data_IF_790979307390
#
_entry.id   IF_790979307390
#
_cell.length_a   1.000
_cell.length_b   1.000
_cell.length_c   1.000
_cell.angle_alpha   90.00
_cell.angle_beta   90.00
_cell.angle_gamma   90.00
#
_symmetry.space_group_name_H-M   'P 1'
#
loop_
_entity.id
_entity.type
_entity.pdbx_description
1 polymer ?
#
# COMPACT_ATOMS: atom_id res chain seq x y z
N UNK A 1 21.96 14.30 15.36
CA UNK A 1 20.62 15.00 16.11
C UNK A 1 20.01 15.03 14.90
N UNK A 2 18.35 14.69 14.74
CA UNK A 2 17.77 14.63 13.37
C UNK A 2 17.13 15.71 13.49
N UNK A 3 17.17 16.27 11.85
CA UNK A 3 16.73 17.50 11.96
C UNK A 3 15.23 17.23 11.48
N UNK A 4 14.43 17.99 12.21
CA UNK A 4 12.42 17.78 11.99
C UNK A 4 12.17 18.71 11.38
N UNK A 5 11.18 19.27 9.99
CA UNK A 5 10.89 20.06 9.87
C UNK A 5 9.60 20.29 9.79
N UNK A 6 8.70 21.03 10.64
CA UNK A 6 7.69 21.15 10.94
C UNK A 6 7.03 22.39 10.07
N UNK A 7 5.67 22.19 9.40
CA UNK A 7 4.89 22.84 8.71
C UNK A 7 3.32 22.91 8.57
N UNK A 8 3.44 24.04 9.14
CA UNK A 8 2.24 24.34 9.70
C UNK A 8 1.54 25.45 9.46
N UNK A 9 0.10 24.75 8.86
CA UNK A 9 -0.72 25.72 7.79
C UNK A 9 -2.12 25.86 8.53
N UNK A 10 -2.07 26.08 9.88
CA UNK A 10 -2.98 26.30 10.85
C UNK A 10 -3.56 27.54 11.42
N UNK A 11 -4.48 28.44 10.69
CA UNK A 11 -4.63 29.92 10.82
C UNK A 11 -5.94 30.28 11.90
N UNK A 12 -5.90 29.42 12.83
CA UNK A 12 -6.66 29.64 13.70
C UNK A 12 -5.78 29.66 15.04
N UNK A 13 -5.64 30.93 16.23
CA UNK A 13 -5.31 30.91 17.36
C UNK A 13 -5.24 30.00 17.79
N UNK A 14 -6.30 28.94 18.31
CA UNK A 14 -6.19 28.04 19.47
C UNK A 14 -6.84 26.38 18.59
N UNK A 15 -5.60 26.25 17.17
CA UNK A 15 -5.68 25.14 16.38
C UNK A 15 -5.74 23.98 17.22
N UNK A 16 -6.97 23.05 17.37
CA UNK A 16 -7.21 22.14 17.26
C UNK A 16 -5.99 20.48 16.86
N UNK A 17 -5.73 21.20 15.59
CA UNK A 17 -5.15 20.52 14.58
C UNK A 17 -3.35 20.65 15.20
N UNK A 18 -3.06 22.01 15.15
CA UNK A 18 -1.59 22.42 15.75
C UNK A 18 -1.53 21.93 17.18
N UNK A 19 -2.32 21.99 18.27
CA UNK A 19 -2.26 21.23 19.65
C UNK A 19 -2.01 19.39 18.95
N UNK A 20 -2.48 18.74 18.37
CA UNK A 20 -2.22 17.24 17.98
C UNK A 20 -0.87 17.56 17.59
N UNK A 21 -0.71 18.20 16.26
CA UNK A 21 0.73 18.27 15.83
C UNK A 21 1.85 18.87 16.99
N UNK A 22 1.72 19.46 17.70
CA UNK A 22 2.58 19.80 18.93
C UNK A 22 2.90 18.68 20.26
N UNK A 23 2.13 17.88 20.26
CA UNK A 23 1.88 16.70 21.24
C UNK A 23 2.77 15.74 20.34
N UNK A 24 2.53 15.60 18.71
CA UNK A 24 3.54 14.69 17.81
C UNK A 24 4.82 15.04 18.41
N UNK A 25 5.07 16.27 18.11
CA UNK A 25 6.39 16.80 18.18
C UNK A 25 7.55 16.51 19.55
N UNK A 26 6.28 16.76 20.59
CA UNK A 26 6.95 16.52 22.12
C UNK A 26 7.33 15.11 21.98
N UNK A 27 6.94 14.30 21.22
CA UNK A 27 7.43 12.95 21.40
C UNK A 27 8.55 12.40 20.75
N UNK A 28 9.14 13.45 19.24
CA UNK A 28 10.25 12.90 18.73
C UNK A 28 11.32 13.38 18.89
N UNK A 29 12.33 12.67 18.83
CA UNK A 29 13.68 13.00 19.11
C UNK A 29 14.20 14.14 18.15
N UNK A 30 14.61 15.32 18.01
CA UNK A 30 15.33 15.69 17.33
C UNK A 30 15.48 17.70 17.29
N UNK A 31 15.61 18.40 16.65
CA UNK A 31 16.10 19.71 16.79
C UNK A 31 14.61 20.29 15.65
N UNK A 32 13.43 20.44 16.22
CA UNK A 32 12.25 21.04 15.12
C UNK A 32 12.46 22.47 14.77
N UNK A 33 12.38 22.53 13.28
CA UNK A 33 12.85 23.92 12.48
C UNK A 33 10.97 23.82 11.99
N UNK A 34 10.45 25.38 12.67
CA UNK A 34 9.07 25.55 12.24
C UNK A 34 8.99 26.50 10.58
N UNK A 35 7.96 26.55 9.96
CA UNK A 35 7.77 27.02 8.94
C UNK A 35 6.19 27.50 8.68
N UNK A 36 5.40 28.80 9.35
CA UNK A 36 4.25 28.86 9.54
C UNK A 36 3.86 29.40 8.58
N UNK A 37 3.15 28.82 7.65
CA UNK A 37 2.45 29.04 5.74
C UNK A 37 1.49 30.40 6.31
N UNK A 38 1.14 31.00 7.79
CA UNK A 38 0.41 32.14 7.69
C UNK A 38 1.42 32.82 8.12
N UNK A 39 2.43 33.03 8.31
CA UNK A 39 3.52 33.95 8.28
C UNK A 39 4.29 34.43 7.41
N UNK A 40 4.80 33.18 6.54
CA UNK A 40 5.32 33.04 5.12
C UNK A 40 4.65 34.04 3.98
N UNK A 41 5.46 34.91 3.30
CA UNK A 41 4.92 35.78 2.09
C UNK A 41 5.38 34.64 0.70
N UNK A 42 4.64 33.76 0.84
CA UNK A 42 4.82 32.47 -0.22
C UNK A 42 3.43 32.58 -1.45
N UNK A 43 4.11 33.46 -2.57
CA UNK A 43 2.77 33.44 -3.60
C UNK A 43 3.09 32.28 -4.27
N UNK A 44 1.62 31.99 -4.85
CA UNK A 44 1.43 31.28 -5.91
C UNK A 44 2.49 31.59 -6.69
N UNK A 45 3.03 30.46 -7.79
CA UNK A 45 4.08 30.39 -8.98
C UNK A 45 2.74 31.03 -10.10
N UNK A 46 3.17 32.55 -10.71
CA UNK A 46 2.59 33.43 -11.52
C UNK A 46 3.30 32.81 -13.11
N UNK A 47 3.50 33.91 -14.06
CA UNK A 47 4.26 33.68 -15.19
C UNK A 47 5.35 34.37 -14.39
N UNK A 48 5.65 35.41 -14.13
CA UNK A 48 6.95 36.30 -13.27
C UNK A 48 7.78 35.15 -12.68
N UNK A 49 6.87 34.58 -11.43
CA UNK A 49 7.93 33.87 -10.85
C UNK A 49 8.77 32.73 -11.80
N UNK A 50 7.90 31.96 -12.37
CA UNK A 50 8.10 30.71 -12.80
C UNK A 50 8.97 31.14 -13.75
N UNK A 51 8.90 32.08 -14.71
CA UNK A 51 10.02 32.90 -15.56
C UNK A 51 11.56 33.14 -14.98
N UNK A 52 11.19 33.63 -13.68
CA UNK A 52 12.38 33.69 -12.39
C UNK A 52 13.09 32.34 -12.23
N UNK A 53 12.01 31.51 -11.46
CA UNK A 53 12.52 29.96 -11.59
C UNK A 53 13.54 29.81 -12.35
N UNK A 54 13.01 29.35 -13.52
CA UNK A 54 13.81 28.67 -14.37
C UNK A 54 14.49 29.73 -15.19
N UNK A 55 15.06 30.56 -14.73
CA UNK A 55 16.16 31.13 -15.22
C UNK A 55 17.49 31.19 -14.20
N UNK A 56 16.79 30.98 -12.87
CA UNK A 56 18.08 30.68 -11.54
C UNK A 56 18.42 29.26 -12.45
N UNK A 57 17.53 28.30 -12.32
CA UNK A 57 17.80 26.74 -12.35
C UNK A 57 18.56 26.84 -13.76
N UNK A 58 18.39 27.46 -15.24
CA UNK A 58 19.01 27.60 -15.93
C UNK A 58 20.89 28.20 -16.15
N UNK A 59 20.76 28.78 -15.10
CA UNK A 59 21.98 29.49 -14.34
C UNK A 59 22.77 28.73 -13.55
N UNK A 60 22.56 27.47 -12.53
CA UNK A 60 22.74 27.06 -11.63
C UNK A 60 22.94 27.27 -10.71
N UNK A 61 22.07 28.40 -10.69
CA UNK A 61 22.21 29.43 -9.28
C UNK A 61 20.97 28.85 -7.73
N UNK A 62 21.21 27.34 -7.99
CA UNK A 62 20.07 26.67 -7.21
C UNK A 62 20.01 27.00 -5.23
N UNK A 63 21.70 27.79 -4.90
CA UNK A 63 21.61 28.96 -4.18
C UNK A 63 20.92 30.19 -3.66
N UNK A 64 20.11 30.14 -4.76
CA UNK A 64 19.42 31.64 -4.38
C UNK A 64 18.10 31.60 -3.09
N UNK A 65 18.27 32.45 -2.89
CA UNK A 65 16.94 32.47 -1.51
C UNK A 65 15.48 32.20 -1.94
N UNK A 66 15.35 32.16 -3.37
CA UNK A 66 14.47 31.82 -4.13
C UNK A 66 13.77 30.09 -3.84
N UNK A 67 15.00 29.47 -3.67
CA UNK A 67 15.02 28.31 -3.21
C UNK A 67 14.94 27.54 -1.59
N UNK A 68 14.94 28.53 -0.50
CA UNK A 68 15.12 28.58 0.48
C UNK A 68 14.38 27.46 1.27
N UNK A 69 13.32 27.57 0.85
CA UNK A 69 12.17 26.66 1.36
C UNK A 69 12.61 25.11 0.46
N UNK A 70 12.63 25.36 -0.33
CA UNK A 70 12.82 23.72 -1.43
C UNK A 70 14.30 22.72 -0.78
N UNK A 71 15.58 24.03 -0.66
CA UNK A 71 16.53 23.15 0.29
C UNK A 71 16.63 23.11 1.73
N UNK A 72 15.28 24.24 2.59
CA UNK A 72 15.00 23.32 3.88
C UNK A 72 14.40 22.12 3.87
N UNK A 73 13.47 22.09 2.72
CA UNK A 73 12.80 20.70 2.65
C UNK A 73 13.64 19.59 2.68
N UNK A 74 14.76 19.62 1.43
CA UNK A 74 15.34 18.82 1.56
C UNK A 74 16.41 18.48 2.06
N UNK A 75 16.52 19.22 2.82
CA UNK A 75 17.40 18.87 4.15
C UNK A 75 17.34 18.74 5.55
N UNK A 76 15.94 17.94 5.52
CA UNK A 76 15.34 17.59 6.62
C UNK A 76 15.04 16.25 6.50
N UNK A 77 14.93 15.87 8.16
CA UNK A 77 15.66 13.92 8.21
C UNK A 77 14.25 13.61 8.25
N UNK A 78 13.36 14.10 8.87
CA UNK A 78 11.54 13.83 9.26
C UNK A 78 10.74 15.03 8.84
N UNK A 79 9.63 15.22 8.37
CA UNK A 79 8.36 15.98 8.22
C UNK A 79 7.90 15.88 9.02
N UNK A 80 6.91 16.81 9.37
CA UNK A 80 5.82 17.32 9.92
C UNK A 80 4.56 17.89 9.27
N UNK A 81 3.91 17.66 8.89
CA UNK A 81 2.39 18.89 8.32
C UNK A 81 1.21 18.74 9.36
N UNK A 82 0.71 19.89 9.57
CA UNK A 82 -0.62 20.58 10.67
C UNK A 82 -0.96 21.11 9.44
N UNK A 83 -1.98 20.37 8.86
CA UNK A 83 -3.10 20.60 7.87
C UNK A 83 -4.63 20.73 8.58
N UNK A 84 -5.42 21.61 8.70
CA UNK A 84 -6.85 21.52 9.48
C UNK A 84 -7.59 20.54 8.03
N UNK A 85 -8.71 19.53 7.93
CA UNK A 85 -9.54 18.99 7.28
C UNK A 85 -9.91 20.51 6.46
N UNK A 86 -9.66 21.24 5.51
CA UNK A 86 -10.88 21.92 4.73
C UNK A 86 -11.32 21.68 3.35
N UNK A 87 -12.79 21.79 2.91
CA UNK A 87 -13.12 21.06 2.22
C UNK A 87 -12.51 19.89 0.77
N UNK A 88 -12.92 19.00 2.21
CA UNK A 88 -12.17 17.80 1.60
C UNK A 88 -10.47 17.38 1.59
N UNK A 89 -10.37 18.52 1.70
CA UNK A 89 -8.55 18.85 1.43
C UNK A 89 -7.79 19.54 2.88
N UNK A 90 -6.79 20.04 2.35
CA UNK A 90 -6.22 20.91 2.98
C UNK A 90 -6.06 22.22 2.84
N UNK A 91 -6.07 23.35 3.78
CA UNK A 91 -5.55 24.67 2.95
C UNK A 91 -5.17 25.33 2.37
N UNK A 92 -5.50 26.09 1.30
CA UNK A 92 -4.50 26.49 -0.42
C UNK A 92 -3.08 26.49 0.00
N UNK A 93 -2.73 27.22 1.03
CA UNK A 93 -1.52 27.85 1.12
C UNK A 93 -0.42 26.54 1.70
N UNK A 94 -0.83 25.45 1.48
CA UNK A 94 0.06 24.18 1.56
C UNK A 94 -0.29 23.55 0.16
N UNK A 95 -0.89 23.99 -0.86
CA UNK A 95 -0.58 23.37 -2.49
C UNK A 95 -0.03 24.71 -2.61
N UNK A 96 0.39 25.76 -2.73
CA UNK A 96 0.75 26.98 -2.84
C UNK A 96 2.80 26.58 -2.65
N UNK A 97 2.85 25.99 -1.44
CA UNK A 97 4.21 25.91 -0.39
C UNK A 97 4.66 24.65 -1.60
N UNK A 98 3.97 23.41 -1.58
CA UNK A 98 4.13 22.34 -2.30
C UNK A 98 5.01 22.56 -3.77
N UNK A 99 3.68 23.32 -4.15
CA UNK A 99 4.32 24.19 -5.80
C UNK A 99 6.02 24.92 -5.80
N UNK A 100 5.85 25.28 -4.74
CA UNK A 100 7.39 26.34 -4.73
C UNK A 100 8.57 25.34 -4.06
N UNK A 101 7.94 23.97 -3.15
CA UNK A 101 9.19 23.62 -3.24
C UNK A 101 9.28 22.20 -3.85
N UNK A 102 8.74 21.86 -4.51
CA UNK A 102 8.92 20.87 -5.79
C UNK A 102 9.44 21.32 -7.17
N UNK A 103 11.06 21.19 -6.78
CA UNK A 103 11.89 22.16 -8.08
C UNK A 103 12.93 20.87 -8.00
N UNK A 104 12.84 20.61 -9.77
CA UNK A 104 13.81 20.12 -10.35
C UNK A 104 15.54 20.42 -9.76
N UNK A 105 15.96 19.57 -9.51
CA UNK A 105 17.44 20.05 -9.52
C UNK A 105 17.87 20.35 -7.85
N UNK A 106 16.86 20.18 -6.88
CA UNK A 106 16.69 20.31 -5.65
C UNK A 106 16.00 19.95 -4.75
N UNK A 107 14.79 19.20 -4.49
CA UNK A 107 13.68 18.08 -4.05
C UNK A 107 14.30 17.18 -4.49
N UNK A 108 14.37 16.80 -6.43
CA UNK A 108 14.02 15.82 -7.17
C UNK A 108 15.03 16.33 -8.23
N UNK A 109 15.25 15.05 -8.84
CA UNK A 109 15.36 14.94 -10.49
C UNK A 109 14.71 13.42 -11.32
N UNK A 110 14.62 14.16 -12.88
CA UNK A 110 14.33 12.89 -13.77
C UNK A 110 15.66 12.26 -13.92
N UNK A 111 15.69 10.88 -13.68
CA UNK A 111 16.54 9.76 -14.76
C UNK A 111 16.28 10.33 -15.86
N UNK A 112 17.07 9.11 -16.86
CA UNK A 112 17.37 9.29 -18.18
C UNK A 112 15.74 8.93 -18.81
N UNK A 113 15.08 7.71 -18.42
CA UNK A 113 14.46 7.46 -18.37
C UNK A 113 12.73 8.34 -17.94
N UNK A 114 13.25 9.32 -17.98
CA UNK A 114 12.00 10.17 -17.33
C UNK A 114 11.46 10.06 -16.36
N UNK A 115 12.11 9.23 -14.43
CA UNK A 115 11.26 8.66 -13.91
C UNK A 115 11.93 9.67 -12.90
N UNK A 116 11.46 10.15 -11.87
CA UNK A 116 11.16 11.23 -10.92
C UNK A 116 12.17 10.29 -9.95
N UNK A 117 13.94 11.22 -9.19
CA UNK A 117 14.39 10.44 -8.36
C UNK A 117 14.17 11.36 -7.49
N UNK A 118 14.67 11.34 -6.22
CA UNK A 118 14.42 11.98 -4.77
C UNK A 118 15.80 12.55 -4.58
N UNK A 119 15.84 13.51 -4.55
CA UNK A 119 17.26 14.31 -3.81
C UNK A 119 16.84 15.00 -2.17
N UNK A 120 15.89 14.53 -1.31
CA UNK A 120 15.34 14.86 -0.10
C UNK A 120 16.20 14.09 0.83
N UNK A 121 16.41 14.18 1.85
CA UNK A 121 16.73 13.20 2.88
C UNK A 121 15.64 12.43 4.17
N UNK A 122 14.61 13.46 4.06
CA UNK A 122 13.57 12.52 4.63
C UNK A 122 13.43 10.80 4.54
N UNK A 123 13.17 10.65 5.74
CA UNK A 123 12.55 8.87 5.46
C UNK A 123 11.18 9.13 5.46
N UNK A 124 10.63 9.68 6.59
CA UNK A 124 9.25 9.26 7.27
C UNK A 124 8.64 11.52 7.38
N UNK A 125 7.05 10.90 6.84
CA UNK A 125 6.28 12.20 6.93
C UNK A 125 5.65 11.71 7.59
N UNK A 126 4.84 12.69 8.55
CA UNK A 126 3.91 12.93 9.74
C UNK A 126 2.84 13.83 8.50
N UNK A 127 1.30 13.37 8.66
CA UNK A 127 0.23 14.26 8.48
C UNK A 127 -0.66 14.44 9.32
N UNK A 128 -0.73 15.82 10.03
CA UNK A 128 -1.79 15.30 11.78
C UNK A 128 -2.68 16.88 10.90
N UNK A 129 -4.53 15.95 11.10
CA UNK A 129 -5.25 16.97 10.44
C UNK A 129 -6.27 16.83 11.79
N UNK A 130 -7.10 17.74 11.50
CA UNK A 130 -8.70 17.60 12.33
C UNK A 130 -9.59 18.34 11.60
N UNK A 131 -10.85 17.17 11.55
CA UNK A 131 -11.87 17.54 11.18
C UNK A 131 -13.10 17.79 12.30
N UNK A 132 -14.61 18.66 11.71
CA UNK A 132 -15.73 19.07 12.48
C UNK A 132 -16.56 17.40 11.88
N UNK A 133 -16.34 16.66 10.82
CA UNK A 133 -17.50 15.71 10.80
C UNK A 133 -16.17 14.97 10.41
N UNK A 134 -16.49 13.40 9.52
CA UNK A 134 -15.92 12.58 9.34
C UNK A 134 -15.42 12.78 8.68
N UNK A 135 -13.66 12.31 8.41
CA UNK A 135 -12.77 12.21 6.61
C UNK A 135 -13.80 11.18 6.12
N UNK A 136 -13.64 10.38 6.29
CA UNK A 136 -14.16 8.84 6.08
C UNK A 136 -13.33 8.46 4.59
N UNK A 137 -13.90 7.88 3.21
CA UNK A 137 -13.27 8.13 1.76
C UNK A 137 -12.52 9.17 1.20
N UNK A 138 -12.83 10.30 1.75
CA UNK A 138 -12.35 11.63 0.66
C UNK A 138 -11.52 12.28 1.50
N UNK A 139 -10.25 11.81 1.17
CA UNK A 139 -9.21 12.22 2.07
C UNK A 139 -8.15 12.40 1.17
N UNK A 140 -8.73 13.37 0.14
CA UNK A 140 -8.11 14.08 -0.71
C UNK A 140 -6.76 14.82 -0.74
N UNK A 141 -6.83 15.54 1.05
CA UNK A 141 -5.62 16.24 1.58
C UNK A 141 -4.24 15.08 1.50
N UNK A 142 -4.73 13.92 2.66
CA UNK A 142 -3.98 13.22 2.84
C UNK A 142 -3.06 12.43 1.96
N UNK A 143 -4.37 11.43 0.80
CA UNK A 143 -3.83 11.55 -0.28
C UNK A 143 -2.70 11.95 -1.12
N UNK A 144 -2.99 13.32 -1.37
CA UNK A 144 -1.92 13.95 -2.13
C UNK A 144 -0.62 14.43 -1.50
N UNK A 145 -0.69 14.36 0.14
CA UNK A 145 0.15 14.51 -0.03
C UNK A 145 1.56 13.37 0.07
N UNK A 146 0.28 12.23 0.30
CA UNK A 146 1.60 10.63 0.23
C UNK A 146 1.56 10.26 -1.21
N UNK A 147 0.96 10.55 -1.74
CA UNK A 147 1.48 10.85 -3.57
C UNK A 147 2.28 11.80 -3.75
N UNK A 148 2.88 12.79 -3.70
CA UNK A 148 3.79 13.75 -3.94
C UNK A 148 4.94 13.32 -2.88
N UNK A 149 5.03 12.77 -1.62
CA UNK A 149 6.00 12.55 -0.80
C UNK A 149 6.80 11.32 -1.14
N UNK A 150 5.37 9.85 -2.05
CA UNK A 150 6.72 8.87 -2.29
C UNK A 150 6.82 9.36 -4.01
N UNK A 151 6.34 9.68 -4.84
CA UNK A 151 6.22 9.93 -6.16
C UNK A 151 7.69 11.17 -6.54
N UNK A 152 7.92 11.87 -5.31
CA UNK A 152 8.81 13.14 -5.90
C UNK A 152 10.25 13.30 -4.83
N UNK A 153 9.23 13.17 -3.73
CA UNK A 153 10.36 13.13 -2.59
C UNK A 153 11.08 11.76 -1.85
N UNK A 154 10.62 10.75 -2.82
CA UNK A 154 11.18 9.66 -2.57
C UNK A 154 11.06 9.40 -0.55
N UNK A 155 9.74 9.86 -0.22
CA UNK A 155 9.45 9.32 1.16
C UNK A 155 8.59 8.20 1.14
N UNK A 156 9.00 7.08 1.88
CA UNK A 156 7.66 5.69 1.68
C UNK A 156 7.14 5.50 2.82
N UNK A 157 7.58 6.09 4.28
CA UNK A 157 7.00 5.84 5.86
C UNK A 157 6.18 7.34 6.02
N UNK A 158 4.82 7.36 5.30
CA UNK A 158 3.92 8.09 5.31
C UNK A 158 3.14 8.42 6.44
N UNK A 159 2.75 8.72 7.70
CA UNK A 159 1.58 8.53 8.78
C UNK A 159 0.80 9.57 8.79
N UNK A 160 -0.23 8.96 8.92
CA UNK A 160 -1.68 9.71 8.77
C UNK A 160 -1.70 9.33 10.44
N UNK A 161 -2.53 10.77 11.06
CA UNK A 161 -2.63 11.16 12.20
C UNK A 161 -4.17 12.20 11.95
N UNK A 162 -5.29 11.63 12.64
CA UNK A 162 -6.56 12.61 12.71
C UNK A 162 -7.04 12.42 14.01
N UNK A 163 -8.16 13.51 14.45
CA UNK A 163 -8.93 14.11 15.17
C UNK A 163 -10.34 14.28 14.54
N UNK A 164 -11.61 13.29 14.30
CA UNK A 164 -12.22 13.58 13.32
C UNK A 164 -13.86 13.56 14.45
N UNK A 165 -14.80 14.13 13.57
CA UNK A 165 -16.03 14.53 14.65
C UNK A 165 -16.36 15.18 15.30
N UNK A 166 -14.97 16.22 15.42
CA UNK A 166 -15.19 17.48 16.82
C UNK A 166 -16.44 18.40 16.51
N UNK A 167 -17.15 18.67 15.84
CA UNK A 167 -18.47 19.66 15.69
C UNK A 167 -19.21 18.72 15.51
N UNK A 168 -19.70 17.40 15.63
CA UNK A 168 -20.50 16.32 15.53
C UNK A 168 -21.58 17.27 16.97
N UNK A 169 -22.48 17.41 16.96
CA UNK A 169 -23.15 17.77 17.80
C UNK A 169 -23.83 16.51 19.08
N UNK A 170 -23.08 16.73 20.04
CA UNK A 170 -22.97 16.32 21.31
C UNK A 170 -21.45 15.28 21.82
N UNK A 171 -20.60 15.57 20.86
CA UNK A 171 -19.36 15.02 20.96
C UNK A 171 -18.55 15.92 21.83
N UNK A 172 -17.78 14.58 22.64
CA UNK A 172 -16.77 14.99 23.60
C UNK A 172 -15.48 15.32 23.09
N UNK A 173 -15.51 16.32 22.72
CA UNK A 173 -13.87 17.12 22.05
C UNK A 173 -12.61 17.04 22.95
N UNK A 174 -12.93 16.53 24.55
CA UNK A 174 -11.37 16.33 24.75
C UNK A 174 -11.23 14.99 24.78
N UNK A 175 -12.21 13.96 24.67
CA UNK A 175 -12.41 12.79 25.02
C UNK A 175 -11.25 12.37 23.78
N UNK A 176 -11.96 12.47 22.03
CA UNK A 176 -12.20 12.66 21.00
C UNK A 176 -10.36 12.95 21.16
N UNK A 177 -9.62 14.08 21.45
CA UNK A 177 -8.23 14.75 20.94
C UNK A 177 -7.67 13.97 22.37
N UNK A 178 -8.12 13.61 23.07
CA UNK A 178 -6.92 12.52 24.29
C UNK A 178 -6.69 10.95 23.42
N UNK A 179 -7.56 10.40 23.09
CA UNK A 179 -7.38 9.34 22.29
C UNK A 179 -6.82 9.44 20.98
N UNK A 180 -7.16 10.64 20.43
CA UNK A 180 -6.16 10.97 19.17
C UNK A 180 -4.86 10.99 19.81
N UNK A 181 -4.22 11.35 20.45
CA UNK A 181 -3.04 11.94 21.17
C UNK A 181 -2.33 10.69 21.32
N UNK A 182 -3.11 9.50 22.48
CA UNK A 182 -2.47 8.28 22.71
C UNK A 182 -2.26 7.58 21.50
N UNK A 183 -3.46 7.35 20.16
CA UNK A 183 -3.10 6.66 19.45
C UNK A 183 -1.48 7.25 18.37
N UNK A 184 -0.89 8.16 18.86
CA UNK A 184 0.22 8.87 18.02
C UNK A 184 1.32 8.14 18.44
N UNK A 185 1.44 7.86 19.82
CA UNK A 185 2.90 6.82 20.37
C UNK A 185 2.39 5.40 20.89
N UNK A 186 1.60 4.71 20.22
CA UNK A 186 1.27 3.31 20.84
C UNK A 186 1.62 2.63 19.33
N UNK A 187 1.90 3.45 17.91
CA UNK A 187 2.76 2.80 16.54
C UNK A 187 3.76 2.95 16.73
N UNK A 188 4.71 2.69 17.99
CA UNK A 188 6.17 2.22 17.75
C UNK A 188 6.24 0.66 17.23
N UNK A 189 6.75 0.94 16.37
CA UNK A 189 7.23 -0.76 15.17
C UNK A 189 5.71 -1.21 14.27
N UNK A 190 6.33 -0.12 13.01
CA UNK A 190 5.32 -0.77 11.99
C UNK A 190 6.29 -2.15 11.39
N UNK A 191 5.99 -3.06 12.32
CA UNK A 191 5.19 -4.61 11.64
C UNK A 191 3.81 -4.28 11.64
N UNK A 192 3.20 -4.74 10.59
CA UNK A 192 1.91 -4.54 10.20
C UNK A 192 2.02 -5.55 11.14
N UNK A 193 0.80 -5.51 12.70
CA UNK A 193 0.02 -6.33 13.54
C UNK A 193 -0.31 -7.40 12.51
N UNK A 194 -0.36 -9.01 12.52
CA UNK A 194 -1.07 -9.29 11.99
C UNK A 194 -2.21 -9.04 12.90
N UNK A 195 -3.59 -8.43 12.43
CA UNK A 195 -4.49 -7.81 13.25
C UNK A 195 -4.65 -9.54 14.86
N UNK A 196 -4.26 -9.31 15.87
CA UNK A 196 -4.32 -10.78 17.17
C UNK A 196 -5.94 -10.14 17.43
N UNK A 197 -6.60 -9.52 16.97
CA UNK A 197 -7.90 -8.45 16.75
C UNK A 197 -8.64 -8.43 16.07
N UNK A 198 -9.48 -9.20 15.08
CA UNK A 198 -10.68 -8.23 14.34
C UNK A 198 -11.44 -8.08 14.84
N UNK A 199 -11.50 -6.98 15.66
CA UNK A 199 -12.32 -6.26 16.45
C UNK A 199 -12.87 -4.62 16.14
N UNK A 200 -13.64 -4.44 16.07
CA UNK A 200 -14.31 -3.04 15.98
C UNK A 200 -13.87 -1.87 14.69
N UNK A 201 -13.77 -2.12 13.37
CA UNK A 201 -13.71 -1.01 12.84
C UNK A 201 -14.95 -1.23 12.04
N UNK A 202 -16.21 -0.25 11.62
CA UNK A 202 -17.10 -0.55 11.14
C UNK A 202 -16.92 -0.15 9.63
N UNK A 203 -15.88 0.40 9.27
CA UNK A 203 -15.46 0.72 7.84
C UNK A 203 -15.08 0.20 7.32
N UNK A 204 -14.42 -1.24 7.60
CA UNK A 204 -13.63 -2.35 6.66
C UNK A 204 -14.94 -3.14 5.45
N UNK A 205 -14.81 -3.35 4.34
CA UNK A 205 -15.27 -3.84 3.78
C UNK A 205 -14.80 -5.21 3.05
N UNK A 206 -13.30 -5.68 3.26
CA UNK A 206 -12.87 -6.42 2.56
C UNK A 206 -12.63 -7.61 3.95
N UNK A 207 -12.00 -8.32 3.71
CA UNK A 207 -11.71 -9.77 4.56
C UNK A 207 -11.11 -9.85 5.93
N UNK A 208 -10.63 -8.91 5.92
CA UNK A 208 -10.26 -8.25 7.40
C UNK A 208 -11.20 -7.64 8.36
N UNK A 209 -12.54 -7.45 7.66
CA UNK A 209 -13.93 -7.04 8.13
C UNK A 209 -14.90 -8.46 8.86
N UNK A 210 -14.81 -9.23 8.36
CA UNK A 210 -14.65 -10.79 8.56
C UNK A 210 -14.39 -11.04 9.98
N UNK A 211 -13.90 -10.26 11.38
CA UNK A 211 -13.36 -10.80 12.08
C UNK A 211 -13.64 -11.88 12.98
N UNK A 212 -12.88 -12.91 12.36
CA UNK A 212 -13.21 -14.06 12.26
C UNK A 212 -12.98 -14.30 14.06
N UNK A 213 -14.02 -14.88 15.00
CA UNK A 213 -14.20 -15.95 15.80
C UNK A 213 -13.95 -17.23 15.10
N UNK A 214 -12.87 -18.59 14.76
CA UNK A 214 -12.56 -19.54 14.95
C UNK A 214 -13.63 -20.02 15.36
N UNK A 215 -15.10 -20.28 14.86
CA UNK A 215 -16.06 -21.05 16.25
C UNK A 215 -15.91 -22.58 16.22
N UNK A 216 -15.03 -23.02 15.85
CA UNK A 216 -14.84 -24.69 15.34
C UNK A 216 -13.25 -25.17 15.84
N UNK A 217 -12.41 -24.30 16.48
CA UNK A 217 -11.22 -25.05 17.09
C UNK A 217 -11.24 -26.31 17.60
N UNK A 218 -12.19 -26.77 17.78
CA UNK A 218 -12.19 -28.24 18.49
C UNK A 218 -13.70 -29.14 17.86
N UNK A 219 -13.75 -28.48 16.70
CA UNK A 219 -14.87 -29.24 15.78
C UNK A 219 -14.14 -30.27 15.09
N UNK A 220 -14.36 -32.16 15.72
CA UNK A 220 -14.32 -33.00 14.85
C UNK A 220 -14.31 -32.88 13.43
N UNK A 221 -14.83 -32.03 12.90
CA UNK A 221 -14.70 -32.13 11.54
C UNK A 221 -13.88 -31.10 10.93
N UNK A 222 -12.73 -30.32 11.21
CA UNK A 222 -12.05 -30.01 11.07
C UNK A 222 -10.47 -30.00 10.84
N UNK A 223 -9.82 -29.56 10.51
CA UNK A 223 -8.53 -29.58 10.70
C UNK A 223 -7.55 -28.96 10.10
N UNK A 224 -7.21 -27.93 11.35
CA UNK A 224 -6.73 -27.05 10.64
C UNK A 224 -5.37 -27.19 10.71
N UNK A 225 -4.68 -27.39 9.00
CA UNK A 225 -3.08 -27.48 8.47
C UNK A 225 -2.40 -26.33 9.20
N UNK A 226 -1.16 -26.48 9.59
CA UNK A 226 0.17 -25.52 9.74
C UNK A 226 0.78 -25.64 8.54
N UNK A 227 -0.15 -24.58 7.39
CA UNK A 227 0.44 -24.80 6.11
C UNK A 227 1.95 -24.04 6.09
N UNK A 228 1.99 -22.71 7.01
CA UNK A 228 3.10 -21.71 7.60
C UNK A 228 4.55 -22.69 7.63
N UNK A 229 4.19 -23.62 8.40
CA UNK A 229 5.59 -24.32 9.08
C UNK A 229 5.67 -26.20 8.33
N UNK A 230 4.76 -25.77 7.23
CA UNK A 230 5.26 -26.96 6.24
C UNK A 230 6.75 -27.03 5.47
N UNK A 231 6.60 -28.05 5.22
CA UNK A 231 8.32 -28.18 4.13
C UNK A 231 8.11 -29.00 3.40
N UNK A 232 8.53 -29.09 2.23
CA UNK A 232 8.53 -29.65 0.85
C UNK A 232 9.45 -30.89 1.20
N UNK A 233 8.65 -32.22 1.18
CA UNK A 233 8.67 -33.32 1.29
C UNK A 233 8.30 -34.54 0.50
N UNK A 234 8.71 -35.16 0.41
CA UNK A 234 7.70 -36.54 -0.07
C UNK A 234 7.17 -36.41 -2.05
N UNK A 235 5.49 -35.64 -1.57
CA UNK A 235 4.85 -35.03 -3.04
C UNK A 235 4.17 -33.75 -2.58
N UNK A 236 4.84 -32.89 -1.23
CA UNK A 236 4.46 -31.85 -1.65
C UNK A 236 5.46 -31.04 -1.87
N UNK A 237 5.34 -29.66 -2.52
CA UNK A 237 6.26 -28.76 -2.91
C UNK A 237 5.68 -27.78 -2.26
N UNK A 238 6.39 -27.09 -1.48
CA UNK A 238 5.84 -25.88 -0.89
C UNK A 238 6.49 -24.76 -0.04
N UNK A 239 6.27 -23.20 -0.70
CA UNK A 239 7.33 -22.17 0.21
C UNK A 239 7.15 -21.99 1.31
N UNK A 240 8.02 -22.52 2.17
CA UNK A 240 8.28 -22.57 3.53
C UNK A 240 8.63 -21.21 3.87
N UNK A 241 7.62 -21.04 5.54
CA UNK A 241 7.15 -19.95 5.94
C UNK A 241 6.76 -18.47 4.86
N UNK A 242 5.97 -18.54 4.13
CA UNK A 242 5.29 -17.85 3.21
C UNK A 242 4.25 -17.51 4.07
N UNK A 243 4.51 -16.23 4.72
CA UNK A 243 3.64 -15.01 5.18
C UNK A 243 1.99 -14.55 4.23
N UNK A 244 1.15 -14.84 4.98
CA UNK A 244 -0.35 -14.25 4.31
C UNK A 244 -0.80 -12.80 4.73
N UNK A 245 -1.15 -12.36 3.82
CA UNK A 245 -2.13 -11.08 4.09
C UNK A 245 -3.13 -11.12 3.71
N UNK A 246 -4.58 -10.14 4.65
CA UNK A 246 -5.76 -10.07 4.22
C UNK A 246 -6.25 -8.91 4.13
N UNK A 247 -6.58 -8.51 2.73
CA UNK A 247 -6.95 -7.40 2.03
C UNK A 247 -8.09 -6.76 3.06
N UNK A 248 -8.02 -5.40 3.00
CA UNK A 248 -8.55 -4.56 3.60
C UNK A 248 -9.86 -3.70 2.85
N UNK A 249 -9.99 -3.87 1.62
CA UNK A 249 -11.15 -3.39 0.82
C UNK A 249 -11.36 -4.46 -0.17
N UNK A 250 -12.83 -4.62 -0.38
CA UNK A 250 -13.14 -5.52 -0.99
C UNK A 250 -12.62 -5.85 -2.81
N UNK A 251 -12.08 -4.73 -3.74
CA UNK A 251 -11.53 -4.35 -4.41
C UNK A 251 -9.73 -4.63 -4.97
N UNK A 252 -9.28 -5.05 -3.28
CA UNK A 252 -7.84 -5.06 -3.51
C UNK A 252 -6.97 -6.51 -3.23
N UNK A 253 -7.60 -7.53 -3.82
CA UNK A 253 -7.21 -8.75 -3.57
C UNK A 253 -5.84 -8.60 -4.24
N UNK A 254 -5.69 -8.45 -6.00
CA UNK A 254 -4.05 -8.00 -6.74
C UNK A 254 -3.46 -7.36 -5.63
N UNK A 255 -3.68 -6.23 -5.31
CA UNK A 255 -3.08 -5.32 -4.62
C UNK A 255 -1.85 -6.25 -3.42
N UNK A 256 -3.06 -6.89 -2.81
CA UNK A 256 -2.91 -7.90 -1.15
C UNK A 256 -1.83 -8.80 -2.06
N UNK A 257 -2.22 -9.84 -2.73
CA UNK A 257 -1.41 -10.37 -3.54
C UNK A 257 -0.15 -9.86 -3.83
N UNK A 258 0.04 -8.93 -4.48
CA UNK A 258 0.98 -8.50 -5.03
C UNK A 258 2.39 -7.87 -3.59
N UNK A 259 1.44 -7.75 -2.59
CA UNK A 259 2.19 -7.47 -1.36
C UNK A 259 2.77 -8.52 -0.53
N UNK A 260 2.07 -9.75 -0.72
CA UNK A 260 2.46 -10.75 -0.55
C UNK A 260 3.73 -11.07 -1.05
N UNK A 261 4.35 -11.03 -2.39
CA UNK A 261 5.05 -11.34 -3.06
C UNK A 261 6.08 -10.81 -2.87
N UNK A 262 5.75 -9.00 -2.57
CA UNK A 262 6.99 -8.40 -2.40
C UNK A 262 7.64 -8.78 -1.00
N UNK A 263 6.96 -9.01 -0.06
CA UNK A 263 7.36 -9.41 1.23
C UNK A 263 8.19 -10.69 1.47
N UNK A 264 7.72 -11.98 0.58
CA UNK A 264 8.08 -13.06 0.66
C UNK A 264 10.10 -12.67 -0.12
N UNK A 265 10.26 -11.40 -0.82
CA UNK A 265 11.39 -11.37 -1.06
C UNK A 265 12.05 -10.45 -0.53
N UNK A 266 11.49 -10.19 0.64
CA UNK A 266 11.89 -8.76 2.01
C UNK A 266 11.89 -7.68 1.63
N UNK A 267 10.96 -7.35 0.76
CA UNK A 267 10.81 -5.97 0.37
C UNK A 267 9.29 -5.43 1.02
N UNK A 268 9.74 -4.96 2.27
CA UNK A 268 8.57 -4.60 3.14
C UNK A 268 8.55 -3.36 3.34
N UNK A 269 8.68 -2.47 2.04
CA UNK A 269 8.60 -1.14 2.47
C UNK A 269 7.34 -0.57 1.90
N UNK A 270 6.31 -1.49 0.89
CA UNK A 270 5.05 -1.37 0.45
C UNK A 270 3.70 -1.76 1.39
N UNK A 271 2.63 -0.96 1.56
CA UNK A 271 1.40 -0.93 1.82
C UNK A 271 0.63 -1.30 0.95
N UNK A 272 -0.77 -2.23 1.40
CA UNK A 272 -1.78 -2.16 0.36
C UNK A 272 -2.44 -1.46 -0.39
N UNK A 273 -2.21 -0.31 0.35
CA UNK A 273 -3.09 0.74 0.01
C UNK A 273 -2.26 1.83 -0.94
N UNK A 274 -0.93 1.41 -0.86
CA UNK A 274 0.29 2.41 -1.84
C UNK A 274 0.30 1.25 -3.21
N UNK A 275 0.15 0.03 -2.95
CA UNK A 275 0.38 -1.03 -4.08
C UNK A 275 -0.66 -1.13 -4.88
N UNK A 276 -2.62 -0.67 -4.28
CA UNK A 276 -3.40 -0.69 -4.89
C UNK A 276 -3.20 0.27 -5.69
N UNK A 277 -3.08 1.55 -5.90
CA UNK A 277 -2.87 2.48 -6.61
C UNK A 277 -1.84 2.30 -7.74
N UNK A 278 -0.99 2.16 -7.29
CA UNK A 278 0.09 1.48 -8.40
C UNK A 278 -0.48 0.58 -9.58
N UNK A 279 -1.43 -0.71 -9.15
CA UNK A 279 -2.10 -1.50 -9.94
C UNK A 279 -3.06 -1.57 -9.98
N UNK A 280 -3.57 0.25 -10.49
CA UNK A 280 -4.59 0.72 -10.60
C UNK A 280 -6.20 -0.55 -10.02
N UNK A 281 -6.08 -0.35 -8.70
CA UNK A 281 -7.47 -1.25 -8.40
C UNK A 281 -8.55 -0.22 -7.46
N UNK A 282 -9.28 -0.12 -8.02
CA UNK A 282 -10.57 0.34 -7.30
C UNK A 282 -12.07 -0.16 -7.37
N UNK A 283 -13.08 0.28 -6.53
CA UNK A 283 -14.04 -0.37 -6.29
C UNK A 283 -15.11 -0.41 -7.55
N UNK A 284 -14.81 0.22 -8.81
CA UNK A 284 -15.43 -0.58 -10.07
C UNK A 284 -14.60 -1.42 -10.57
N UNK A 285 -13.40 -2.11 -10.49
CA UNK A 285 -12.48 -2.36 -11.28
C UNK A 285 -11.08 -3.40 -10.56
N UNK A 286 -11.30 -4.29 -10.06
CA UNK A 286 -9.64 -4.82 -9.80
C UNK A 286 -8.80 -4.30 -10.54
N UNK A 287 -7.57 -5.40 -9.96
CA UNK A 287 -6.84 -5.16 -10.91
C UNK A 287 -6.45 -6.14 -12.01
N UNK A 288 -6.10 -5.86 -12.62
CA UNK A 288 -5.49 -6.74 -14.24
C UNK A 288 -4.28 -7.22 -14.24
N UNK A 289 -3.91 -8.69 -15.16
CA UNK A 289 -2.53 -9.19 -15.44
C UNK A 289 -1.67 -7.82 -15.76
N UNK A 290 -1.54 -7.11 -16.82
CA UNK A 290 -0.79 -6.33 -16.70
C UNK A 290 -0.95 -4.62 -16.18
N UNK A 291 -1.77 -4.72 -15.03
CA UNK A 291 -1.35 -3.16 -13.95
C UNK A 291 -0.38 -4.09 -12.80
N UNK A 292 -0.55 -5.21 -12.86
CA UNK A 292 0.55 -6.10 -11.68
C UNK A 292 1.40 -6.09 -12.45
N UNK A 293 1.50 -7.11 -13.99
CA UNK A 293 2.73 -6.85 -14.18
C UNK A 293 4.05 -5.97 -14.62
N UNK A 294 2.92 -4.57 -15.23
CA UNK A 294 3.62 -3.06 -15.19
C UNK A 294 4.15 -2.94 -13.87
N UNK A 295 3.45 -2.93 -13.01
CA UNK A 295 3.65 -2.59 -11.30
C UNK A 295 5.30 -3.15 -11.03
N UNK A 296 5.84 -4.42 -10.91
CA UNK A 296 6.66 -4.80 -10.71
C UNK A 296 8.13 -4.41 -12.05
N UNK A 297 7.36 -4.68 -13.22
CA UNK A 297 8.35 -3.95 -14.46
C UNK A 297 8.59 -2.40 -13.90
N UNK A 298 7.94 -1.52 -13.21
CA UNK A 298 8.38 -0.44 -12.98
C UNK A 298 9.42 -0.18 -11.55
N UNK A 299 9.38 -1.27 -10.53
CA UNK A 299 10.19 -1.25 -9.66
C UNK A 299 11.40 -2.19 -9.93
N UNK A 300 11.65 -2.10 -11.03
CA UNK A 300 12.69 -3.26 -11.48
C UNK A 300 13.18 -4.31 -11.13
N UNK A 301 11.74 -5.43 -11.61
CA UNK A 301 11.86 -6.50 -11.36
C UNK A 301 11.55 -7.21 -12.76
N UNK A 302 12.11 -8.87 -12.49
CA UNK A 302 12.05 -9.55 -13.73
C UNK A 302 10.63 -9.63 -13.94
N UNK A 303 9.59 -9.71 -14.93
CA UNK A 303 8.37 -10.09 -14.62
C UNK A 303 8.09 -11.03 -16.05
N UNK A 304 7.44 -12.20 -15.71
CA UNK A 304 7.03 -13.21 -16.46
C UNK A 304 5.18 -13.31 -16.37
N UNK A 305 4.57 -13.07 -17.22
CA UNK A 305 3.04 -12.95 -16.83
C UNK A 305 2.15 -13.72 -18.07
N UNK A 306 1.08 -14.39 -17.77
CA UNK A 306 0.45 -14.40 -19.60
C UNK A 306 -1.19 -14.22 -19.39
N UNK A 307 -1.42 -13.21 -20.64
CA UNK A 307 -2.50 -12.27 -20.42
C UNK A 307 -3.21 -12.51 -22.04
N UNK A 308 -3.57 -13.51 -22.42
CA UNK A 308 -3.89 -13.85 -23.90
C UNK A 308 -5.70 -14.83 -23.54
N UNK A 309 -6.28 -14.82 -24.53
CA UNK A 309 -7.34 -15.95 -24.60
C UNK A 309 -7.27 -16.77 -25.03
N UNK A 310 -6.03 -17.50 -25.31
CA UNK A 310 -5.62 -18.86 -25.34
C UNK A 310 -5.13 -19.41 -24.28
N UNK A 311 -5.57 -20.58 -23.87
CA UNK A 311 -4.56 -21.28 -22.83
C UNK A 311 -3.10 -20.67 -22.73
N UNK A 312 -2.21 -21.12 -22.09
CA UNK A 312 -1.16 -21.28 -22.01
C UNK A 312 -0.77 -22.24 -21.73
N UNK A 313 -1.55 -23.50 -21.05
CA UNK A 313 -1.02 -24.82 -21.02
C UNK A 313 -2.31 -25.74 -21.63
N UNK A 314 -2.08 -26.77 -22.90
CA UNK A 314 -2.85 -27.43 -23.33
C UNK A 314 -3.24 -28.34 -22.41
N UNK A 315 -2.30 -29.34 -21.36
CA UNK A 315 -2.79 -30.65 -20.84
C UNK A 315 -2.94 -29.96 -19.17
N UNK A 316 -3.53 -30.29 -18.01
CA UNK A 316 -3.12 -30.86 -16.83
C UNK A 316 -1.70 -30.72 -16.39
N UNK A 317 -1.60 -31.50 -16.85
CA UNK A 317 0.58 -32.38 -17.00
C UNK A 317 1.79 -31.69 -16.63
N UNK A 318 0.94 -30.37 -17.98
CA UNK A 318 1.82 -29.22 -18.17
C UNK A 318 1.78 -28.00 -17.20
N UNK A 319 1.00 -27.40 -16.74
CA UNK A 319 0.25 -26.60 -15.95
C UNK A 319 0.60 -27.22 -14.11
N UNK A 320 0.65 -28.45 -13.95
CA UNK A 320 1.26 -29.39 -12.84
C UNK A 320 2.90 -29.05 -13.06
N UNK A 321 3.40 -29.11 -14.02
CA UNK A 321 4.44 -29.22 -14.41
C UNK A 321 5.31 -27.68 -13.92
N UNK A 322 4.73 -26.68 -14.32
CA UNK A 322 4.84 -25.33 -14.36
C UNK A 322 4.96 -24.93 -12.92
N UNK A 323 3.56 -25.61 -12.09
CA UNK A 323 3.54 -25.10 -11.06
C UNK A 323 4.65 -25.43 -10.11
N UNK A 324 4.64 -26.92 -10.00
CA UNK A 324 6.30 -27.57 -9.16
C UNK A 324 7.15 -26.71 -9.37
N UNK A 325 7.36 -26.70 -10.61
CA UNK A 325 9.04 -25.98 -11.56
C UNK A 325 9.06 -24.59 -10.55
N UNK A 326 7.44 -23.58 -10.29
CA UNK A 326 8.31 -22.57 -9.83
C UNK A 326 7.98 -22.55 -8.30
N UNK A 327 7.34 -24.03 -7.66
CA UNK A 327 7.44 -23.60 -6.41
C UNK A 327 8.94 -23.92 -6.01
N UNK A 328 9.25 -25.25 -6.49
CA UNK A 328 10.93 -25.59 -6.35
C UNK A 328 11.94 -24.65 -6.52
N UNK A 329 11.73 -23.45 -7.44
CA UNK A 329 12.49 -22.28 -7.40
C UNK A 329 12.66 -21.18 -6.61
N UNK A 330 11.72 -21.34 -5.75
CA UNK A 330 11.25 -20.72 -4.63
C UNK A 330 10.41 -19.32 -5.19
N UNK A 331 9.54 -20.01 -5.98
CA UNK A 331 9.07 -18.44 -6.79
C UNK A 331 7.67 -18.87 -6.32
N UNK A 332 7.18 -17.43 -6.20
CA UNK A 332 5.37 -17.74 -5.75
C UNK A 332 3.83 -17.32 -7.04
N UNK A 333 3.57 -17.92 -7.39
CA UNK A 333 2.62 -16.97 -8.84
C UNK A 333 1.29 -16.79 -8.33
N UNK A 334 1.50 -15.08 -8.70
CA UNK A 334 0.11 -14.64 -8.77
C UNK A 334 -1.14 -15.13 -9.92
N UNK A 335 -2.01 -15.59 -9.46
CA UNK A 335 -3.44 -16.16 -10.28
C UNK A 335 -4.30 -15.62 -10.09
N UNK A 336 -4.94 -15.15 -11.33
CA UNK A 336 -6.53 -14.48 -10.97
C UNK A 336 -7.18 -15.83 -11.44
N UNK A 337 -8.45 -15.70 -10.74
CA UNK A 337 -9.41 -17.20 -11.07
C UNK A 337 -10.98 -16.56 -11.28
N UNK A 338 -11.91 -17.13 -11.69
CA UNK A 338 -13.16 -17.03 -11.20
C UNK A 338 -13.62 -18.20 -10.24
N UNK A 339 -14.45 -17.60 -9.04
CA UNK A 339 -15.34 -18.35 -8.40
C UNK A 339 -16.93 -17.69 -8.54
N UNK A 340 -16.80 -16.77 -7.53
CA UNK A 340 -18.29 -15.86 -7.45
C UNK A 340 -17.73 -14.65 -8.13
N UNK A 341 -16.51 -14.14 -8.46
CA UNK A 341 -16.33 -13.21 -9.07
C UNK A 341 -14.55 -13.31 -9.13
N UNK A 342 -14.19 -12.55 -9.93
CA UNK A 342 -12.64 -12.56 -10.53
C UNK A 342 -11.73 -12.34 -8.65
N UNK A 343 -10.84 -12.80 -9.04
CA UNK A 343 -9.79 -12.94 -7.52
C UNK A 343 -8.32 -13.09 -8.13
N UNK A 344 -7.79 -12.85 -6.68
CA UNK A 344 -5.98 -12.92 -7.05
C UNK A 344 -5.77 -13.69 -5.76
N UNK A 345 -4.94 -14.65 -6.02
CA UNK A 345 -4.59 -15.47 -5.08
C UNK A 345 -3.01 -15.77 -5.31
N UNK A 346 -2.27 -15.86 -4.51
CA UNK A 346 -0.67 -16.62 -4.74
C UNK A 346 -0.87 -17.95 -4.44
N UNK A 347 -0.22 -18.88 -5.66
CA UNK A 347 0.10 -20.14 -5.33
C UNK A 347 1.75 -20.43 -4.68
N UNK A 348 1.92 -20.76 -3.80
CA UNK A 348 2.79 -21.21 -2.55
C UNK A 348 3.25 -22.66 -2.19
N UNK A 349 2.09 -23.71 -2.97
CA UNK A 349 2.22 -25.00 -2.76
C UNK A 349 1.53 -26.00 -3.35
N UNK A 350 2.31 -26.96 -3.76
CA UNK A 350 1.49 -28.24 -4.57
C UNK A 350 1.59 -29.20 -3.97
N UNK A 351 0.54 -30.13 -3.86
CA UNK A 351 0.92 -31.42 -3.61
C UNK A 351 0.52 -32.98 -4.62
N UNK A 352 0.84 -33.25 -4.98
CA UNK A 352 0.91 -34.18 -5.70
C UNK A 352 0.13 -35.25 -5.41
N UNK A 353 -0.26 -35.67 -4.01
CA UNK A 353 -0.25 -36.59 -3.16
C UNK A 353 -0.14 -38.01 -3.65
N UNK A 354 0.76 -38.19 -4.47
CA UNK A 354 0.85 -39.41 -5.43
C UNK A 354 -0.32 -40.37 -5.70
N UNK A 355 -1.26 -38.99 -6.76
CA UNK A 355 -2.17 -39.43 -6.82
C UNK A 355 -2.07 -40.08 -8.42
N UNK A 356 -3.25 -40.94 -9.12
CA UNK A 356 -3.17 -41.95 -10.41
C UNK A 356 -3.23 -40.28 -11.41
N UNK A 357 -3.67 -39.51 -11.04
CA UNK A 357 -4.11 -38.63 -12.22
C UNK A 357 -3.57 -36.98 -10.77
N UNK A 358 -3.07 -36.05 -12.16
CA UNK A 358 -3.37 -34.67 -11.50
C UNK A 358 -4.42 -33.98 -11.45
N UNK A 359 -5.82 -34.08 -11.49
CA UNK A 359 -7.18 -34.02 -11.02
C UNK A 359 -7.05 -33.50 -9.71
N UNK A 360 -6.54 -34.80 -9.22
CA UNK A 360 -6.71 -34.80 -7.94
C UNK A 360 -5.13 -34.37 -6.44
N UNK A 361 -4.56 -33.90 -7.69
CA UNK A 361 -3.30 -32.49 -7.20
C UNK A 361 -4.23 -31.77 -6.28
N UNK A 362 -3.65 -30.94 -5.27
CA UNK A 362 -3.69 -30.19 -4.01
C UNK A 362 -2.90 -29.13 -4.58
N UNK A 363 -3.43 -27.46 -5.21
CA UNK A 363 -2.97 -26.50 -4.49
C UNK A 363 -2.67 -25.83 -3.47
N UNK A 364 -2.47 -25.33 -3.02
CA UNK A 364 -1.39 -24.50 -1.81
C UNK A 364 -1.16 -23.11 -2.25
N UNK A 365 -2.46 -22.02 -2.28
CA UNK A 365 -2.67 -20.79 -1.89
C UNK A 365 -2.48 -19.76 -0.13
N UNK A 366 -1.96 -18.33 -1.02
CA UNK A 366 -1.86 -17.49 0.11
C UNK A 366 -3.19 -16.69 -0.55
N UNK A 367 -4.12 -16.95 0.46
CA UNK A 367 -5.44 -16.30 -0.53
C UNK A 367 -5.52 -14.66 0.94
N UNK A 368 -5.57 -13.76 -0.08
CA UNK A 368 -5.57 -12.39 0.86
C UNK A 368 -7.37 -11.92 1.06
N UNK A 369 -8.27 -13.02 0.64
CA UNK A 369 -9.74 -12.74 0.89
C UNK A 369 -10.11 -14.66 1.68
N UNK A 370 -9.13 -15.03 2.80
CA UNK A 370 -9.79 -16.13 3.30
C UNK A 370 -10.70 -16.22 4.34
N UNK A 371 -12.02 -16.11 3.84
CA UNK A 371 -13.17 -16.24 4.87
C UNK A 371 -14.14 -17.77 4.67
N UNK A 372 -13.73 -18.46 3.82
CA UNK A 372 -13.91 -19.83 3.49
C UNK A 372 -14.17 -21.04 4.14
N UNK A 373 -12.82 -20.62 4.76
CA UNK A 373 -12.64 -22.15 5.96
C UNK A 373 -13.00 -21.48 7.22
N UNK A 374 -12.69 -22.17 8.30
CA UNK A 374 -12.99 -22.10 9.57
C UNK A 374 -12.20 -21.00 10.56
N UNK A 375 -10.89 -20.95 10.09
CA UNK A 375 -9.44 -20.58 10.02
C UNK A 375 -9.64 -19.15 9.42
N UNK A 376 -9.08 -17.79 9.75
CA UNK A 376 -8.79 -17.05 8.48
C UNK A 376 -7.63 -16.61 8.87
N UNK A 377 -6.59 -17.71 8.37
CA UNK A 377 -5.11 -17.80 8.34
C UNK A 377 -4.68 -17.15 7.31
N UNK A 378 -4.96 -17.24 5.99
CA UNK A 378 -4.61 -16.51 4.70
C UNK A 378 -4.62 -18.06 4.19
N UNK A 379 -4.54 -19.10 4.13
CA UNK A 379 -4.43 -20.54 3.85
C UNK A 379 -5.54 -20.87 2.91
N UNK A 380 -5.24 -21.06 1.91
CA UNK A 380 -6.33 -21.77 0.47
C UNK A 380 -6.25 -23.03 0.31
N UNK A 381 -7.26 -24.45 -0.07
CA UNK A 381 -6.74 -25.30 -0.89
C UNK A 381 -7.74 -25.24 -1.91
N UNK A 382 -7.52 -25.96 -3.57
CA UNK A 382 -8.33 -26.52 -4.36
C UNK A 382 -7.76 -27.71 -5.37
N UNK A 383 -8.61 -28.75 -5.26
CA UNK A 383 -7.63 -29.57 -6.18
C UNK A 383 -7.50 -28.90 -7.89
N UNK A 384 -6.40 -29.42 -8.08
CA UNK A 384 -6.05 -28.82 -9.33
C UNK A 384 -7.06 -28.95 -10.12
N UNK A 385 -7.99 -30.22 -10.64
CA UNK A 385 -8.65 -29.85 -11.79
C UNK A 385 -9.79 -29.13 -11.64
N UNK A 386 -10.48 -28.77 -10.65
CA UNK A 386 -11.09 -27.67 -10.58
C UNK A 386 -10.46 -26.61 -10.50
N UNK A 387 -9.83 -26.14 -10.18
CA UNK A 387 -8.63 -24.88 -10.19
C UNK A 387 -8.82 -24.95 -11.48
N UNK A 388 -8.20 -25.58 -12.44
CA UNK A 388 -8.45 -25.57 -13.91
C UNK A 388 -9.09 -25.21 -14.99
N UNK A 389 -10.30 -25.71 -14.29
CA UNK A 389 -11.99 -24.92 -14.72
C UNK A 389 -12.01 -23.60 -14.43
N UNK A 390 -11.09 -23.29 -13.46
CA UNK A 390 -12.10 -21.71 -12.96
C UNK A 390 -10.64 -21.12 -13.34
N UNK A 391 -9.45 -20.87 -13.49
CA UNK A 391 -8.33 -20.49 -13.79
C UNK A 391 -8.54 -19.44 -15.28
N UNK A 392 -9.23 -18.89 -15.46
CA UNK A 392 -9.37 -17.39 -16.27
C UNK A 392 -9.83 -16.37 -15.74
N UNK A 393 -9.64 -14.73 -16.27
CA UNK A 393 -9.79 -13.60 -15.42
C UNK A 393 -11.53 -13.39 -15.42
N UNK A 394 -11.10 -12.82 -14.55
CA UNK A 394 -12.40 -12.50 -13.50
C UNK A 394 -13.52 -11.52 -14.25
N UNK A 395 -14.97 -11.55 -14.40
CA UNK A 395 -15.30 -10.01 -14.77
C UNK A 395 -15.43 -8.94 -14.82
N UNK A 396 -14.10 -8.41 -13.81
CA UNK A 396 -13.79 -7.23 -13.42
C UNK A 396 -13.12 -6.30 -15.09
N UNK A 397 -13.00 -7.28 -15.83
CA UNK A 397 -12.22 -6.34 -17.28
C UNK A 397 -13.27 -6.17 -17.81
N UNK A 398 -13.59 -5.10 -18.69
CA UNK A 398 -14.23 -4.78 -20.27
C UNK A 398 -13.90 -5.48 -21.32
N UNK A 399 -13.62 -6.79 -21.51
CA UNK A 399 -12.60 -7.20 -22.35
C UNK A 399 -14.07 -7.90 -22.80
N UNK A 400 -14.06 -8.17 -23.92
CA UNK A 400 -14.99 -9.23 -24.86
C UNK A 400 -15.10 -10.57 -24.76
N UNK A 401 -13.79 -10.97 -23.94
CA UNK A 401 -13.09 -12.04 -23.68
C UNK A 401 -12.16 -12.30 -22.84
N UNK A 402 -12.90 -12.86 -21.84
CA UNK A 402 -11.36 -13.31 -20.74
C UNK A 402 -10.26 -13.89 -20.87
N UNK A 403 -9.55 -13.51 -20.56
CA UNK A 403 -8.00 -14.20 -20.63
C UNK A 403 -8.12 -15.89 -19.74
N UNK A 404 -7.34 -16.29 -20.59
CA UNK A 404 -7.57 -18.22 -20.03
C UNK A 404 -5.84 -18.36 -19.68
N UNK A 405 -6.13 -18.64 -17.97
CA UNK A 405 -4.88 -19.16 -17.21
C UNK A 405 -3.84 -17.81 -16.57
N UNK A 406 -4.70 -17.08 -16.95
CA UNK A 406 -3.93 -15.56 -16.40
C UNK A 406 -2.80 -15.64 -15.48
N UNK A 407 -1.91 -15.16 -15.05
CA UNK A 407 -0.91 -15.37 -14.02
C UNK A 407 0.61 -14.42 -14.13
N UNK A 408 0.97 -14.21 -13.15
CA UNK A 408 2.38 -13.08 -12.99
C UNK A 408 2.82 -13.85 -11.99
N UNK A 409 4.03 -13.94 -12.53
CA UNK A 409 5.58 -14.37 -11.72
C UNK A 409 6.06 -12.84 -11.84
N UNK A 410 7.05 -12.32 -10.39
CA UNK A 410 7.39 -11.28 -10.53
C UNK A 410 8.94 -11.65 -9.66
N UNK A 411 10.22 -11.60 -10.30
CA UNK A 411 11.10 -11.58 -8.80
C UNK A 411 11.85 -10.36 -9.03
N UNK A 412 12.75 -9.98 -8.53
CA UNK A 412 13.98 -9.08 -8.02
C UNK A 412 14.84 -9.28 -8.88
N UNK A 413 15.44 -7.85 -9.32
CA UNK A 413 16.87 -8.53 -10.37
C UNK A 413 18.04 -8.80 -9.26
N UNK A 414 18.54 -9.63 -9.43
CA UNK A 414 20.11 -9.88 -8.46
C UNK A 414 20.96 -8.58 -8.22
#
# INVERSE_FOLDING_TARGET
MQNILFINTCVRENSRTDELAQHLLSGLDGQVQTVCLTGENIKPLDCELLAKRDQLLRNGNTDDEFFALARQFAAADTIVIAAPYWDLMFPSMLKVYLENITVCGITFRYSEKGIPQSLCKAQKLYYVTTSGGFIGENNFGFDYIRAVASGFFGISDVKFFSAEGLDIYGADVKKIMQEAKEKMFHESSCTIPYPEKYGENPKKDGASSFGGVTDHDNSRYYVANDFYNMKSEGTLHILEHFETYQQTKEYTCGAASALMVLNWYGKKKYDEIAVSQLVDSHTSKGSTVENIADFFDLIGWNVEFHADTKAKFETIEEAESFFINAIDSGTPVMVDWVDWAGHWQVLIGIDTCSAETPYDDVLIFADPYDVTDHKQDGYYTFPLGRFLGMWREGACAEKAQPYIQPYVIAKPEN
#
